data_IF_462657729187
#
_entry.id   IF_462657729187
#
_cell.length_a   1.000
_cell.length_b   1.000
_cell.length_c   1.000
_cell.angle_alpha   90.00
_cell.angle_beta   90.00
_cell.angle_gamma   90.00
#
_symmetry.space_group_name_H-M   'P 1'
#
loop_
_entity.id
_entity.type
_entity.pdbx_description
1 polymer ?
#
# COMPACT_ATOMS: atom_id res chain seq x y z
N UNK A 1 -10.29 -2.03 -3.63
CA UNK A 1 -9.66 -2.78 -4.47
C UNK A 1 -8.48 -2.70 -4.54
N UNK A 2 -7.58 -3.53 -5.02
CA UNK A 2 -5.84 -3.38 -5.50
C UNK A 2 -6.21 -2.75 -6.78
N UNK A 3 -5.30 -1.58 -6.87
CA UNK A 3 -5.28 -0.79 -8.09
C UNK A 3 -3.93 -0.74 -8.43
N UNK A 4 -3.61 -0.84 -9.92
CA UNK A 4 -1.59 -1.47 -9.93
C UNK A 4 -1.17 -0.11 -9.63
N UNK A 5 0.07 0.11 -9.09
CA UNK A 5 0.37 0.92 -8.70
C UNK A 5 1.51 1.26 -9.97
N UNK A 6 1.40 3.08 -10.13
CA UNK A 6 2.53 3.51 -11.14
C UNK A 6 3.96 3.29 -10.07
N UNK A 7 4.72 2.83 -10.63
CA UNK A 7 6.41 2.51 -10.31
C UNK A 7 7.75 3.18 -10.74
N UNK A 8 7.05 3.78 -11.74
CA UNK A 8 8.04 4.50 -12.97
C UNK A 8 7.57 6.06 -13.35
N UNK A 9 7.38 6.81 -11.95
CA UNK A 9 7.70 8.00 -12.40
C UNK A 9 9.08 8.83 -12.78
N UNK A 10 8.63 9.88 -13.63
CA UNK A 10 9.59 10.39 -13.99
C UNK A 10 9.49 11.76 -14.02
N UNK A 11 11.08 12.48 -13.71
CA UNK A 11 10.27 14.14 -13.78
C UNK A 11 9.55 15.27 -14.84
N UNK A 12 9.21 14.48 -15.87
CA UNK A 12 8.11 14.95 -16.87
C UNK A 12 6.98 14.81 -15.94
N UNK A 13 6.64 13.56 -15.57
CA UNK A 13 5.01 13.09 -14.75
C UNK A 13 4.70 14.52 -14.06
N UNK A 14 3.54 14.14 -14.22
CA UNK A 14 2.58 15.00 -13.57
C UNK A 14 1.98 14.24 -12.58
N UNK A 15 2.34 14.40 -11.34
CA UNK A 15 1.51 13.67 -10.16
C UNK A 15 -0.13 14.23 -9.84
N UNK A 16 -1.42 14.16 -9.82
CA UNK A 16 -2.43 14.67 -9.65
C UNK A 16 -3.47 13.84 -8.60
N UNK A 17 -4.62 14.29 -8.25
CA UNK A 17 -5.51 14.10 -7.81
C UNK A 17 -6.14 12.61 -7.64
N UNK A 18 -5.74 12.24 -9.19
CA UNK A 18 -6.14 10.86 -9.23
C UNK A 18 -5.46 9.69 -8.99
N UNK A 19 -3.73 10.24 -8.86
CA UNK A 19 -3.23 9.30 -8.69
C UNK A 19 -2.88 9.41 -7.03
N UNK A 20 -3.24 10.22 -6.44
CA UNK A 20 -3.41 10.68 -4.78
C UNK A 20 -4.36 9.28 -4.27
N UNK A 21 -5.15 9.94 -5.05
CA UNK A 21 -6.48 8.52 -4.79
C UNK A 21 -6.53 6.88 -4.87
N UNK A 22 -5.75 7.07 -5.80
CA UNK A 22 -4.43 4.97 -6.29
C UNK A 22 -4.05 4.99 -5.06
N UNK A 23 -2.70 5.69 -4.93
CA UNK A 23 -2.26 5.52 -3.61
C UNK A 23 -3.38 5.32 -1.73
N UNK A 24 -3.98 5.97 -1.64
CA UNK A 24 -4.81 5.73 -0.38
C UNK A 24 -5.84 4.36 -0.56
N UNK A 25 -6.36 4.52 -1.94
CA UNK A 25 -7.26 3.15 -1.59
C UNK A 25 -6.42 1.81 -1.79
N UNK A 26 -5.21 1.69 -2.30
CA UNK A 26 -4.19 1.18 -2.07
C UNK A 26 -3.54 0.68 -0.45
N UNK A 27 -3.84 1.88 -0.09
CA UNK A 27 -3.20 2.09 1.39
C UNK A 27 -4.42 1.50 2.08
N UNK A 28 -5.66 1.80 2.00
CA UNK A 28 -6.61 1.34 2.71
C UNK A 28 -7.05 -0.11 1.98
N UNK A 29 -7.08 -0.80 0.99
CA UNK A 29 -6.97 -2.47 1.11
C UNK A 29 -5.60 -3.12 1.47
N UNK A 30 -4.44 -2.47 1.50
CA UNK A 30 -3.62 -3.09 2.60
C UNK A 30 -3.93 -3.27 3.97
N UNK A 31 -4.41 -2.16 4.33
CA UNK A 31 -5.30 -2.03 5.94
C UNK A 31 -6.00 -3.48 6.20
N UNK A 32 -6.98 -3.74 5.20
CA UNK A 32 -8.03 -4.52 5.06
C UNK A 32 -7.38 -5.80 4.71
N UNK A 33 -6.11 -5.79 4.36
CA UNK A 33 -5.02 -7.29 3.76
C UNK A 33 -4.34 -7.50 5.13
N UNK A 34 -3.91 -6.99 6.19
CA UNK A 34 -3.36 -6.93 7.46
C UNK A 34 -4.56 -7.24 8.53
N UNK A 35 -5.96 -6.68 8.06
CA UNK A 35 -6.82 -7.27 8.93
C UNK A 35 -7.49 -8.55 9.21
N UNK A 36 -7.10 -9.15 8.30
CA UNK A 36 -7.21 -11.30 8.12
C UNK A 36 -5.92 -11.75 8.62
N UNK A 37 -4.96 -11.05 9.21
CA UNK A 37 -3.83 -11.62 10.06
C UNK A 37 -3.78 -10.90 11.22
N UNK A 38 -4.55 -10.25 12.08
CA UNK A 38 -4.95 -9.72 13.13
C UNK A 38 -5.40 -8.23 13.35
N UNK A 39 -5.07 -7.11 14.13
CA UNK A 39 -5.15 -5.87 14.52
C UNK A 39 -5.04 -4.55 13.52
N UNK A 40 -5.36 -4.50 12.18
CA UNK A 40 -4.92 -3.27 11.51
C UNK A 40 -4.85 -2.06 12.07
N UNK A 41 -3.95 -1.37 11.88
CA UNK A 41 -3.36 0.19 12.20
C UNK A 41 -4.63 1.04 11.72
N UNK A 42 -5.10 2.30 12.72
CA UNK A 42 -5.87 3.38 12.37
C UNK A 42 -5.43 4.09 11.40
N UNK A 43 -5.70 4.01 10.38
CA UNK A 43 -5.13 5.10 9.47
C UNK A 43 -6.50 6.03 8.50
N UNK A 44 -5.90 6.77 8.38
CA UNK A 44 -7.27 8.15 7.86
C UNK A 44 -6.79 8.16 6.16
N UNK A 45 -7.52 7.90 5.39
CA UNK A 45 -7.72 7.57 3.89
C UNK A 45 -8.47 8.48 3.38
N UNK A 46 -8.73 9.64 1.89
CA UNK A 46 -9.73 10.25 1.64
C UNK A 46 -9.47 9.93 -0.20
N UNK A 47 -10.35 9.05 -0.30
CA UNK A 47 -10.07 8.54 -1.65
C UNK A 47 -11.04 9.35 -2.80
N UNK A 48 -11.96 10.36 -2.53
CA UNK A 48 -12.90 10.96 -3.16
C UNK A 48 -12.18 12.17 -3.24
N UNK A 49 -11.06 12.76 -3.70
CA UNK A 49 -10.42 13.52 -4.18
C UNK A 49 -11.53 14.50 -5.76
N UNK A 50 -11.26 15.58 -5.63
CA UNK A 50 -11.98 16.22 -6.76
C UNK A 50 -10.82 17.59 -7.14
N UNK A 51 -10.71 18.16 -8.18
CA UNK A 51 -9.54 19.03 -8.63
C UNK A 51 -9.91 20.58 -8.05
N UNK A 52 -11.05 20.52 -6.81
CA UNK A 52 -11.38 21.68 -6.15
C UNK A 52 -10.78 21.77 -5.10
N UNK A 53 -9.75 20.44 -4.14
CA UNK A 53 -8.69 20.89 -3.58
C UNK A 53 -7.27 20.94 -3.52
N UNK A 54 -6.73 21.94 -3.62
CA UNK A 54 -5.08 21.90 -3.75
C UNK A 54 -5.00 21.47 -2.61
N UNK A 55 -3.96 20.38 -3.05
CA UNK A 55 -3.90 19.64 -2.03
C UNK A 55 -2.22 20.23 -0.73
N UNK A 56 -2.64 20.63 -0.30
CA UNK A 56 -1.46 21.10 0.62
C UNK A 56 -0.64 19.69 0.84
N UNK A 57 0.65 19.91 1.21
CA UNK A 57 2.02 19.34 2.18
C UNK A 57 1.43 18.45 2.72
N UNK A 58 0.37 18.81 3.82
CA UNK A 58 -0.34 17.97 4.81
C UNK A 58 -0.58 16.83 4.28
N UNK A 59 -1.36 16.94 3.41
CA UNK A 59 -2.82 15.56 2.99
C UNK A 59 -1.14 14.59 2.24
N UNK A 60 0.10 14.59 1.91
CA UNK A 60 1.17 14.41 1.08
C UNK A 60 1.77 13.75 2.29
N UNK A 61 2.13 14.16 3.61
CA UNK A 61 2.32 13.62 4.89
C UNK A 61 1.75 13.11 5.57
N UNK A 62 0.24 12.80 5.69
CA UNK A 62 -0.64 12.14 6.57
C UNK A 62 -0.49 11.07 5.30
N UNK A 63 -0.05 11.03 4.03
CA UNK A 63 -0.17 9.35 3.14
C UNK A 63 0.91 9.03 3.59
N UNK A 64 2.02 9.63 3.41
CA UNK A 64 3.50 9.05 3.99
C UNK A 64 3.31 8.08 5.28
N UNK A 65 2.89 9.12 6.58
CA UNK A 65 2.48 8.38 7.78
C UNK A 65 2.01 7.29 7.42
N UNK A 66 0.51 6.99 6.54
CA UNK A 66 -0.57 6.09 6.91
C UNK A 66 0.74 4.85 6.24
N UNK A 67 1.48 5.13 5.30
CA UNK A 67 2.43 3.74 4.94
C UNK A 67 3.09 3.89 5.55
N UNK A 68 3.84 4.74 6.52
CA UNK A 68 4.72 3.79 7.67
C UNK A 68 3.75 2.90 8.65
N UNK A 69 2.93 3.44 9.28
CA UNK A 69 2.00 3.18 10.00
C UNK A 69 1.15 1.44 9.43
N UNK A 70 1.62 1.05 8.38
CA UNK A 70 1.23 -0.09 7.84
C UNK A 70 2.62 -1.09 7.54
N UNK A 71 4.14 -0.60 7.97
CA UNK A 71 5.49 -0.94 7.38
C UNK A 71 5.58 -1.41 9.29
N UNK A 72 5.08 -0.36 10.15
CA UNK A 72 5.50 -1.27 11.77
C UNK A 72 4.75 -2.72 12.01
N UNK A 73 4.11 -3.49 10.97
CA UNK A 73 3.76 -4.62 11.66
C UNK A 73 4.77 -5.27 10.82
N UNK A 74 5.12 -4.96 9.91
CA UNK A 74 6.47 -5.62 8.88
C UNK A 74 6.98 -4.68 7.69
N UNK A 75 8.13 -4.31 7.37
CA UNK A 75 9.02 -4.33 6.29
C UNK A 75 9.40 -5.22 5.37
N UNK A 76 8.87 -5.38 4.28
CA UNK A 76 9.33 -6.29 3.54
C UNK A 76 10.74 -5.53 2.81
N UNK A 77 11.37 -7.00 2.60
CA UNK A 77 13.02 -6.57 1.61
C UNK A 77 12.42 -5.61 0.61
N UNK A 78 13.70 -4.70 0.35
CA UNK A 78 13.07 -3.95 -0.57
C UNK A 78 12.86 -3.10 0.19
N UNK A 79 12.24 -2.36 0.96
CA UNK A 79 11.30 -1.63 1.53
C UNK A 79 12.37 -0.01 1.49
N UNK A 80 12.13 0.97 1.35
CA UNK A 80 12.52 2.18 1.33
C UNK A 80 11.97 3.39 2.33
N UNK A 81 12.94 2.95 3.28
CA UNK A 81 12.53 4.18 4.91
C UNK A 81 12.83 5.34 4.44
N UNK A 82 13.38 6.01 3.46
CA UNK A 82 14.01 7.27 3.20
C UNK A 82 12.85 8.70 4.05
N UNK A 83 13.44 9.63 4.33
CA UNK A 83 12.56 10.63 4.30
C UNK A 83 11.97 11.18 3.35
N UNK A 84 10.74 12.28 3.64
CA UNK A 84 10.01 12.93 2.52
C UNK A 84 10.98 14.01 1.98
N UNK A 85 11.81 14.17 0.70
CA UNK A 85 11.69 15.63 0.36
C UNK A 85 10.62 16.65 0.58
N UNK A 86 11.60 17.98 0.92
CA UNK A 86 11.19 18.86 0.69
C UNK A 86 11.22 20.12 0.00
N UNK A 87 10.89 20.28 -1.25
CA UNK A 87 9.33 19.74 -1.62
C UNK A 87 9.27 18.17 -2.25
N UNK A 88 8.49 17.66 -1.78
CA UNK A 88 8.15 16.38 -2.67
C UNK A 88 8.37 16.22 -4.21
N UNK A 89 8.66 15.09 -4.25
CA UNK A 89 9.49 14.74 -5.58
C UNK A 89 8.94 13.44 -6.59
N UNK A 90 9.10 13.26 -7.46
CA UNK A 90 8.54 12.03 -8.16
C UNK A 90 9.38 10.93 -7.55
N UNK A 91 10.66 11.00 -6.89
CA UNK A 91 11.42 9.58 -6.44
C UNK A 91 10.13 9.40 -5.23
N UNK A 92 9.65 10.27 -4.11
CA UNK A 92 9.35 9.83 -3.15
C UNK A 92 7.70 9.08 -3.46
N UNK A 93 7.39 9.46 -4.62
CA UNK A 93 6.45 9.31 -4.99
C UNK A 93 6.98 7.86 -5.24
N UNK A 94 7.52 7.52 -6.33
CA UNK A 94 7.94 6.44 -6.49
C UNK A 94 8.10 5.19 -5.36
N UNK A 95 8.81 5.81 -4.55
CA UNK A 95 9.00 5.20 -2.94
C UNK A 95 7.87 4.47 -2.53
N UNK A 96 6.93 5.45 -2.30
CA UNK A 96 5.23 4.78 -1.73
C UNK A 96 4.42 4.34 -2.89
N UNK A 97 4.57 4.14 -3.92
CA UNK A 97 3.99 3.07 -4.62
C UNK A 97 4.55 1.54 -4.82
N UNK A 98 5.92 1.55 -4.51
CA UNK A 98 6.86 0.35 -4.66
C UNK A 98 6.90 -0.06 -3.30
N UNK A 99 7.06 0.95 -2.39
CA UNK A 99 6.64 -0.25 -0.75
C UNK A 99 5.59 -0.30 -1.02
N UNK A 100 4.39 0.19 -1.38
CA UNK A 100 2.66 -0.57 -1.20
C UNK A 100 2.81 -1.62 -1.93
N UNK A 101 3.44 -1.73 -3.33
CA UNK A 101 3.71 -3.17 -4.06
C UNK A 101 3.72 -4.06 -3.04
N UNK A 102 5.38 -3.90 -2.65
CA UNK A 102 5.68 -4.62 -1.98
C UNK A 102 5.43 -5.58 -0.56
N UNK A 103 4.24 -4.58 0.11
CA UNK A 103 3.72 -5.00 0.91
C UNK A 103 2.25 -5.88 0.45
N UNK A 104 1.61 -5.55 -0.61
CA UNK A 104 0.88 -6.13 -1.31
C UNK A 104 1.20 -7.81 -1.78
N UNK A 105 1.99 -7.74 -2.06
CA UNK A 105 2.97 -9.06 -2.75
C UNK A 105 2.81 -10.14 -1.51
N UNK A 106 3.55 -9.39 -0.24
CA UNK A 106 3.80 -9.80 0.84
C UNK A 106 2.52 -10.65 1.40
N UNK A 107 1.73 -9.74 1.30
CA UNK A 107 0.35 -9.97 2.65
C UNK A 107 -0.74 -11.00 1.62
N UNK A 108 -0.49 -10.92 0.10
CA UNK A 108 -1.18 -11.53 -1.02
C UNK A 108 -0.67 -12.76 -1.03
N UNK A 109 0.58 -12.99 -1.30
CA UNK A 109 1.53 -14.23 -1.05
C UNK A 109 0.63 -15.31 0.03
N UNK A 110 1.08 -14.43 1.64
CA UNK A 110 0.57 -15.21 2.60
C UNK A 110 -0.80 -15.67 2.40
N UNK A 111 -1.67 -14.87 2.09
CA UNK A 111 -3.16 -15.43 2.05
C UNK A 111 -3.17 -16.83 1.14
N UNK A 112 -2.07 -16.26 -0.04
CA UNK A 112 -2.54 -17.79 -1.12
C UNK A 112 -2.14 -18.57 -0.51
N UNK A 113 -0.98 -18.87 0.54
CA UNK A 113 -0.20 -19.79 1.17
C UNK A 113 -1.00 -20.53 2.23
N UNK A 114 -1.86 -19.36 3.28
CA UNK A 114 -2.66 -20.04 4.05
C UNK A 114 -4.41 -20.69 3.19
N UNK A 115 -4.31 -20.42 2.17
CA UNK A 115 -5.59 -21.26 1.33
C UNK A 115 -4.71 -22.99 1.15
N UNK A 116 -3.45 -22.78 0.70
CA UNK A 116 -3.15 -23.93 0.13
C UNK A 116 -2.85 -24.74 1.48
N UNK A 117 -2.20 -24.67 2.38
CA UNK A 117 -2.02 -25.26 3.67
C UNK A 117 -3.32 -25.75 4.39
N UNK A 118 -4.40 -24.81 4.23
CA UNK A 118 -5.79 -25.65 5.09
C UNK A 118 -6.21 -26.73 3.91
N UNK A 119 -5.94 -27.00 2.84
CA UNK A 119 -6.30 -28.09 1.80
C UNK A 119 -5.64 -29.35 1.80
N UNK A 120 -5.00 -29.83 2.84
CA UNK A 120 -4.45 -30.98 2.56
C UNK A 120 -5.94 -32.22 3.61
N UNK A 121 -6.92 -32.62 3.41
CA UNK A 121 -7.81 -33.67 4.17
C UNK A 121 -6.99 -34.84 4.10
N UNK A 122 -6.43 -34.73 4.89
CA UNK A 122 -5.64 -35.94 5.50
C UNK A 122 -6.47 -37.07 5.47
N UNK A 123 -6.94 -37.62 4.72
CA UNK A 123 -8.03 -38.63 4.66
C UNK A 123 -9.00 -39.13 3.99
N UNK A 124 -7.54 -39.47 2.57
CA UNK A 124 -8.42 -40.35 1.64
C UNK A 124 -7.99 -41.76 2.14
N UNK A 125 -8.75 -42.50 3.21
CA UNK A 125 -8.51 -43.58 3.89
C UNK A 125 -9.94 -44.17 2.73
N UNK A 126 -9.40 -45.45 1.52
CA UNK A 126 -9.99 -46.62 1.20
C UNK A 126 -11.09 -46.61 0.21
N UNK A 127 -10.47 -46.99 -0.80
CA UNK A 127 -10.55 -48.49 -1.05
C UNK A 127 -9.35 -49.24 -2.26
#
# INVERSE_FOLDING_TARGET
MWLEPKTNWGPDDYYNFYDLNRVEANTEYIAELISYFGTPPVIVTITDRTMKRIEFQDSLDRVDENIRLLAQRYKPPGWNDAELNTPIDWRDVNRWEQNLKLLYVYYQGNIDAFRYCGMYTCGEEGV
#
